data_IF_522091273854
#
_entry.id   IF_522091273854
#
_cell.length_a   1.000
_cell.length_b   1.000
_cell.length_c   1.000
_cell.angle_alpha   90.00
_cell.angle_beta   90.00
_cell.angle_gamma   90.00
#
_symmetry.space_group_name_H-M   'P 1'
#
loop_
_entity.id
_entity.type
_entity.pdbx_description
1 polymer ?
#
# COMPACT_ATOMS: atom_id res chain seq x y z
N UNK A 1 90.93 27.68 -40.45
CA UNK A 1 91.09 27.52 -39.27
C UNK A 1 89.87 27.88 -38.93
N UNK A 2 88.62 27.25 -37.70
CA UNK A 2 87.66 27.59 -36.95
C UNK A 2 86.44 27.85 -37.75
N UNK A 3 85.59 26.84 -38.01
CA UNK A 3 84.38 26.75 -37.24
C UNK A 3 82.93 27.88 -37.36
N UNK A 4 82.47 27.01 -38.68
CA UNK A 4 80.78 27.37 -38.77
C UNK A 4 79.92 26.89 -37.31
N UNK A 5 79.30 27.64 -36.68
CA UNK A 5 78.30 26.88 -36.32
C UNK A 5 76.93 26.62 -36.65
N UNK A 6 76.72 25.66 -36.95
CA UNK A 6 75.57 25.31 -37.39
C UNK A 6 74.25 25.37 -36.09
N UNK A 7 73.10 26.43 -36.47
CA UNK A 7 72.28 26.44 -35.19
C UNK A 7 71.36 25.40 -36.39
N UNK A 8 71.16 24.48 -35.13
CA UNK A 8 70.18 23.80 -35.28
C UNK A 8 69.12 23.96 -34.69
N UNK A 9 68.03 24.47 -35.62
CA UNK A 9 66.65 25.10 -35.21
C UNK A 9 65.72 23.57 -34.53
N UNK A 10 65.63 23.38 -33.53
CA UNK A 10 64.97 22.10 -33.18
C UNK A 10 63.58 22.92 -33.33
N UNK A 11 62.99 22.51 -34.57
CA UNK A 11 61.33 22.65 -34.76
C UNK A 11 60.69 21.49 -33.79
N UNK A 12 59.85 22.18 -32.22
CA UNK A 12 59.28 21.52 -31.63
C UNK A 12 57.78 21.65 -31.89
N UNK A 13 57.74 20.42 -32.63
CA UNK A 13 56.09 20.58 -32.79
C UNK A 13 55.35 20.34 -31.52
N UNK A 14 54.57 20.96 -30.77
CA UNK A 14 53.99 21.13 -29.93
C UNK A 14 52.08 20.56 -30.79
N UNK A 15 51.77 19.23 -30.69
CA UNK A 15 50.67 19.19 -31.25
C UNK A 15 49.87 18.92 -29.42
N UNK A 16 49.03 20.03 -29.69
CA UNK A 16 48.07 20.48 -28.78
C UNK A 16 46.87 19.34 -28.89
N UNK A 17 47.09 18.06 -27.90
CA UNK A 17 46.10 17.08 -28.19
C UNK A 17 44.73 18.13 -27.01
N UNK A 18 44.16 18.77 -28.00
CA UNK A 18 42.29 19.23 -27.58
C UNK A 18 42.01 17.60 -26.69
N UNK A 19 42.01 17.04 -25.76
CA UNK A 19 41.44 16.35 -25.03
C UNK A 19 39.82 16.83 -25.11
N UNK A 20 39.20 16.84 -26.19
CA UNK A 20 37.30 16.57 -25.51
C UNK A 20 37.13 15.69 -25.00
N UNK A 21 36.59 16.23 -23.93
CA UNK A 21 36.05 15.09 -22.99
C UNK A 21 35.33 14.04 -24.00
N UNK A 22 35.11 13.34 -24.12
CA UNK A 22 34.87 12.00 -24.31
C UNK A 22 33.67 11.57 -23.44
N UNK A 23 32.46 11.49 -23.82
CA UNK A 23 31.49 11.66 -23.23
C UNK A 23 31.50 10.15 -22.04
N UNK A 24 32.02 10.77 -20.77
CA UNK A 24 31.76 9.26 -20.20
C UNK A 24 30.45 9.01 -19.89
N UNK A 25 31.12 7.22 -20.61
CA UNK A 25 29.82 6.34 -20.75
C UNK A 25 28.84 6.48 -19.51
N UNK A 26 27.74 6.67 -19.29
CA UNK A 26 26.43 7.03 -18.17
C UNK A 26 26.56 5.31 -17.47
N UNK A 27 26.70 5.19 -16.18
CA UNK A 27 26.96 3.82 -15.39
C UNK A 27 25.45 3.77 -15.77
N UNK A 28 25.78 1.84 -15.72
CA UNK A 28 24.70 1.05 -16.51
C UNK A 28 23.38 1.39 -15.62
N UNK A 29 22.25 1.44 -17.17
CA UNK A 29 21.04 1.16 -16.36
C UNK A 29 20.96 -0.37 -15.48
N UNK A 30 20.58 -0.36 -14.76
CA UNK A 30 20.82 -2.07 -14.19
C UNK A 30 19.19 -2.22 -15.63
N UNK A 31 19.87 -3.22 -16.25
CA UNK A 31 18.92 -4.31 -17.15
C UNK A 31 17.80 -4.79 -16.48
N UNK A 32 16.65 -4.05 -16.43
CA UNK A 32 15.16 -4.91 -16.37
C UNK A 32 15.17 -6.10 -17.29
N UNK A 33 15.45 -7.31 -16.96
CA UNK A 33 14.84 -8.41 -17.75
C UNK A 33 13.53 -8.39 -18.52
N UNK A 34 13.49 -7.97 -19.56
CA UNK A 34 12.23 -7.83 -20.24
C UNK A 34 11.88 -9.22 -20.62
N UNK A 35 10.77 -10.01 -19.58
CA UNK A 35 9.96 -10.33 -19.68
C UNK A 35 8.77 -10.39 -20.80
N UNK A 36 8.47 -11.27 -21.61
CA UNK A 36 7.14 -11.01 -21.96
C UNK A 36 5.94 -11.45 -21.95
N UNK A 37 5.80 -11.86 -20.24
CA UNK A 37 4.86 -12.65 -19.77
C UNK A 37 4.99 -12.38 -18.30
N UNK A 38 3.95 -11.81 -17.97
CA UNK A 38 3.99 -11.57 -16.24
C UNK A 38 2.77 -11.61 -15.48
N UNK A 39 3.01 -13.14 -14.52
CA UNK A 39 1.69 -13.58 -13.52
C UNK A 39 1.20 -12.28 -12.66
N UNK A 40 0.78 -11.57 -12.90
CA UNK A 40 -0.27 -10.12 -12.58
C UNK A 40 -1.05 -10.58 -11.30
N UNK A 41 -0.59 -10.26 -9.64
CA UNK A 41 -1.73 -10.53 -8.66
C UNK A 41 -2.46 -9.05 -8.08
N UNK A 42 -2.42 -8.11 -9.23
CA UNK A 42 -3.32 -7.17 -8.39
C UNK A 42 -2.82 -6.03 -9.42
N UNK A 43 -3.70 -5.03 -10.03
CA UNK A 43 -3.53 -3.47 -10.47
C UNK A 43 -4.29 -2.53 -9.61
N UNK A 44 -3.19 -1.56 -9.54
CA UNK A 44 -3.94 -0.46 -8.82
C UNK A 44 -3.06 0.90 -9.66
N UNK A 45 -4.24 2.17 -9.26
CA UNK A 45 -4.34 3.46 -10.33
C UNK A 45 -2.97 4.04 -9.23
N UNK A 46 -3.40 3.97 -8.15
CA UNK A 46 -2.12 4.78 -6.79
C UNK A 46 -0.84 3.98 -6.97
N UNK A 47 0.55 4.28 -7.00
CA UNK A 47 1.67 3.45 -6.49
C UNK A 47 1.77 3.19 -5.31
N UNK A 48 1.26 3.52 -4.34
CA UNK A 48 1.34 3.33 -2.94
C UNK A 48 0.84 2.21 -2.68
N UNK A 49 -0.57 2.02 -3.48
CA UNK A 49 -1.22 0.55 -3.08
C UNK A 49 -0.70 -0.63 -3.82
N UNK A 50 0.03 -0.33 -4.93
CA UNK A 50 1.15 -1.34 -5.33
C UNK A 50 2.27 -1.74 -4.52
N UNK A 51 3.20 -0.90 -3.95
CA UNK A 51 3.58 -1.17 -3.01
C UNK A 51 3.56 -1.77 -1.75
N UNK A 52 2.70 -0.80 -1.42
CA UNK A 52 1.83 -1.94 0.31
C UNK A 52 0.82 -3.39 -0.38
N UNK A 53 0.74 -3.28 -1.52
CA UNK A 53 0.24 -4.77 -2.15
C UNK A 53 1.54 -5.79 -1.86
N UNK A 54 3.02 -5.18 -2.70
CA UNK A 54 3.92 -5.95 -2.85
C UNK A 54 4.72 -6.65 -1.49
N UNK A 55 4.72 -5.72 -0.62
CA UNK A 55 5.11 -5.96 0.99
C UNK A 55 4.20 -7.18 1.30
N UNK A 56 2.65 -6.86 1.27
CA UNK A 56 2.08 -8.03 1.61
C UNK A 56 2.28 -9.07 1.05
N UNK A 57 2.19 -9.62 -0.43
CA UNK A 57 2.80 -10.52 -0.96
C UNK A 57 4.27 -10.99 -0.83
N UNK A 58 5.15 -10.43 -0.50
CA UNK A 58 6.37 -11.08 0.01
C UNK A 58 6.34 -11.12 1.30
N UNK A 59 5.14 -10.98 2.53
CA UNK A 59 5.36 -12.04 4.07
C UNK A 59 4.57 -12.84 3.29
N UNK A 60 3.95 -13.31 2.02
CA UNK A 60 3.36 -14.61 1.70
C UNK A 60 4.51 -15.42 1.09
N UNK A 61 6.01 -14.85 1.22
CA UNK A 61 7.29 -15.63 0.02
C UNK A 61 7.27 -15.41 -0.96
N UNK A 62 5.87 -14.54 -1.81
CA UNK A 62 5.81 -14.49 -3.40
C UNK A 62 6.89 -13.37 -3.69
N UNK A 63 7.63 -13.32 -4.81
CA UNK A 63 8.80 -12.34 -5.10
C UNK A 63 7.76 -11.43 -5.60
N UNK A 64 7.04 -10.53 -5.30
CA UNK A 64 6.23 -9.21 -5.74
C UNK A 64 7.26 -8.28 -6.60
N UNK A 65 6.99 -7.76 -7.84
CA UNK A 65 7.40 -7.21 -8.52
C UNK A 65 6.46 -5.78 -8.59
N UNK A 66 6.65 -4.83 -9.15
CA UNK A 66 5.41 -4.20 -9.80
C UNK A 66 6.11 -3.07 -10.94
N UNK A 67 5.17 -2.64 -11.76
CA UNK A 67 5.74 -2.02 -12.55
C UNK A 67 4.28 -1.19 -13.56
N UNK A 68 4.60 0.14 -13.99
CA UNK A 68 3.61 0.95 -14.73
C UNK A 68 3.51 0.27 -15.72
N UNK A 69 2.15 -0.22 -16.19
CA UNK A 69 1.60 -0.33 -17.60
C UNK A 69 1.10 0.75 -18.24
N UNK A 70 1.94 1.18 -18.66
CA UNK A 70 1.37 2.60 -19.58
C UNK A 70 0.20 2.37 -20.26
N UNK A 71 -0.09 1.40 -20.81
CA UNK A 71 -0.88 1.22 -21.82
C UNK A 71 -2.93 1.46 -21.02
N UNK A 72 -2.67 1.12 -20.01
CA UNK A 72 -3.60 0.51 -18.46
C UNK A 72 -3.38 1.86 -18.27
N UNK A 73 -2.69 2.32 -17.76
CA UNK A 73 -2.04 4.13 -16.67
C UNK A 73 -2.31 3.04 -14.98
N UNK A 74 -1.41 1.99 -15.20
CA UNK A 74 -2.38 0.87 -13.30
C UNK A 74 -0.89 0.37 -13.40
N UNK A 75 -0.37 0.69 -12.25
CA UNK A 75 0.69 -0.54 -11.47
C UNK A 75 0.02 -1.93 -11.62
N UNK A 76 1.23 -2.70 -11.84
CA UNK A 76 1.05 -3.79 -11.58
C UNK A 76 1.61 -4.19 -10.98
N UNK A 77 0.81 -5.27 -10.12
CA UNK A 77 1.97 -5.98 -9.47
C UNK A 77 2.21 -7.51 -9.40
N UNK A 78 2.92 -7.64 -9.83
CA UNK A 78 3.74 -8.98 -10.55
C UNK A 78 3.96 -10.10 -9.71
N UNK A 79 3.93 -11.66 -10.07
CA UNK A 79 5.35 -12.36 -9.30
C UNK A 79 5.93 -13.31 -9.63
N UNK A 80 5.72 -13.12 -11.22
CA UNK A 80 6.52 -13.71 -12.16
C UNK A 80 6.66 -12.93 -13.28
N UNK A 81 8.16 -12.95 -14.03
CA UNK A 81 7.85 -12.86 -15.04
C UNK A 81 8.52 -13.87 -16.04
N UNK A 82 8.59 -14.22 -17.33
CA UNK A 82 8.76 -15.28 -18.04
C UNK A 82 8.37 -15.43 -19.72
N UNK A 83 9.23 -15.57 -20.55
CA UNK A 83 8.95 -15.67 -22.07
C UNK A 83 8.28 -17.19 -21.99
N UNK A 84 8.15 -18.04 -21.43
CA UNK A 84 7.34 -19.09 -21.73
C UNK A 84 5.94 -18.47 -21.19
N UNK A 85 4.84 -18.46 -22.23
CA UNK A 85 3.65 -18.13 -22.04
C UNK A 85 2.72 -19.30 -20.82
N UNK A 86 3.38 -20.55 -21.12
CA UNK A 86 2.47 -21.99 -20.74
C UNK A 86 3.22 -21.70 -19.30
N UNK A 87 4.57 -21.63 -18.31
CA UNK A 87 4.43 -21.25 -17.37
C UNK A 87 3.57 -20.12 -16.98
N UNK A 88 3.76 -18.95 -17.33
CA UNK A 88 3.14 -17.86 -16.81
C UNK A 88 1.45 -18.16 -16.80
N UNK A 89 0.72 -19.17 -17.27
CA UNK A 89 -0.28 -19.86 -17.20
C UNK A 89 -0.60 -20.37 -16.44
N UNK A 90 0.51 -21.53 -15.97
CA UNK A 90 0.20 -22.51 -14.87
C UNK A 90 0.60 -22.16 -13.37
N UNK A 91 1.53 -20.80 -13.10
CA UNK A 91 1.76 -20.54 -12.02
C UNK A 91 0.13 -19.45 -11.89
N UNK A 92 0.03 -19.02 -12.86
CA UNK A 92 -1.28 -17.98 -12.59
C UNK A 92 -2.44 -18.78 -12.17
N UNK A 93 -2.54 -20.17 -12.80
CA UNK A 93 -3.77 -20.84 -12.06
C UNK A 93 -3.53 -21.38 -11.01
N UNK A 94 -2.35 -22.00 -10.52
CA UNK A 94 -1.84 -21.90 -9.04
C UNK A 94 -2.28 -21.38 -8.13
N UNK A 95 -1.83 -19.84 -8.29
CA UNK A 95 -2.13 -18.64 -7.17
C UNK A 95 -3.62 -18.60 -7.10
N UNK A 96 -4.34 -18.46 -8.16
CA UNK A 96 -5.60 -18.68 -8.23
C UNK A 96 -6.31 -19.54 -7.47
N UNK A 97 -5.72 -21.05 -7.22
CA UNK A 97 -6.30 -21.88 -6.38
C UNK A 97 -6.15 -22.52 -5.18
N UNK A 98 -4.24 -21.72 -4.89
CA UNK A 98 -4.18 -22.16 -3.52
C UNK A 98 -3.45 -21.02 -2.73
N UNK A 99 -3.88 -19.69 -3.60
CA UNK A 99 -3.35 -18.17 -2.29
C UNK A 99 -4.94 -17.47 -2.13
N UNK A 100 -4.52 -16.74 -1.84
CA UNK A 100 -5.41 -15.12 -1.92
C UNK A 100 -5.75 -14.35 -2.99
N UNK A 101 -5.02 -14.72 -3.74
CA UNK A 101 -5.01 -14.12 -5.46
C UNK A 101 -5.69 -15.09 -6.59
N UNK A 102 -6.93 -15.01 -5.91
CA UNK A 102 -7.75 -15.77 -6.94
C UNK A 102 -8.34 -14.84 -8.41
N UNK A 103 -7.85 -13.73 -8.19
CA UNK A 103 -8.30 -13.17 -9.41
C UNK A 103 -6.79 -12.88 -10.57
N UNK A 104 -5.85 -13.35 -10.32
CA UNK A 104 -4.46 -13.43 -10.89
C UNK A 104 -4.87 -13.94 -12.17
N UNK A 105 -3.95 -12.89 -12.51
CA UNK A 105 -4.13 -13.04 -14.42
C UNK A 105 -2.78 -12.98 -15.14
N UNK A 106 -2.51 -13.60 -16.75
CA UNK A 106 -1.01 -13.11 -17.27
C UNK A 106 -1.21 -11.61 -18.29
N UNK A 107 -0.05 -10.46 -17.49
CA UNK A 107 -0.11 -9.86 -18.63
C UNK A 107 1.16 -10.58 -19.56
N UNK A 108 0.60 -10.27 -20.99
CA UNK A 108 1.58 -10.17 -22.10
C UNK A 108 1.92 -8.93 -22.89
N UNK A 109 3.15 -8.63 -22.50
CA UNK A 109 3.76 -7.55 -23.38
C UNK A 109 4.60 -6.52 -22.88
N UNK A 110 5.47 -5.32 -22.63
CA UNK A 110 6.25 -4.50 -22.27
C UNK A 110 5.80 -3.74 -21.57
N UNK A 111 6.36 -3.42 -20.31
CA UNK A 111 5.71 -2.22 -19.54
C UNK A 111 6.26 -1.00 -19.71
N UNK A 112 6.94 -0.71 -20.70
CA UNK A 112 8.00 0.29 -21.52
C UNK A 112 7.35 0.75 -22.63
N UNK A 113 7.21 0.37 -23.17
CA UNK A 113 6.88 1.09 -24.46
C UNK A 113 5.46 1.29 -24.64
N UNK A 114 5.66 2.72 -25.13
CA UNK A 114 4.33 3.18 -25.79
C UNK A 114 4.06 2.45 -27.21
N UNK A 115 2.80 2.19 -27.79
CA UNK A 115 2.69 1.91 -29.05
C UNK A 115 2.92 2.50 -30.06
N UNK A 116 3.77 3.39 -30.22
CA UNK A 116 4.65 4.52 -31.28
C UNK A 116 5.94 3.94 -31.12
N UNK A 117 6.32 2.74 -32.46
CA UNK A 117 6.92 2.38 -33.53
C UNK A 117 6.70 1.57 -34.20
N UNK A 118 6.48 2.90 -35.65
CA UNK A 118 6.77 2.40 -36.47
C UNK A 118 8.09 1.57 -37.36
N UNK A 119 8.08 0.79 -37.29
CA UNK A 119 8.79 -0.43 -37.95
C UNK A 119 9.32 -1.58 -37.23
N UNK A 120 8.70 -1.90 -36.34
CA UNK A 120 8.93 -3.86 -35.87
C UNK A 120 7.79 -4.29 -34.91
N UNK A 121 7.78 -5.59 -35.41
CA UNK A 121 6.02 -6.15 -35.25
C UNK A 121 5.86 -6.02 -33.85
N UNK A 122 4.89 -5.10 -33.44
CA UNK A 122 4.36 -4.74 -32.32
C UNK A 122 3.81 -5.99 -31.74
N UNK A 123 4.10 -7.07 -30.72
CA UNK A 123 3.97 -7.81 -29.77
C UNK A 123 2.52 -7.42 -29.38
N UNK A 124 1.42 -7.13 -29.64
CA UNK A 124 0.31 -6.62 -29.06
C UNK A 124 -0.15 -7.13 -27.68
N UNK A 125 0.12 -6.04 -26.71
CA UNK A 125 -0.12 -6.26 -25.59
C UNK A 125 -1.52 -6.82 -25.12
N UNK A 126 -1.30 -8.09 -24.33
CA UNK A 126 -2.75 -8.18 -23.88
C UNK A 126 -2.93 -9.11 -22.12
N UNK A 127 -4.36 -8.68 -21.94
CA UNK A 127 -4.47 -9.13 -20.54
C UNK A 127 -5.13 -10.35 -20.66
N UNK A 128 -4.83 -11.58 -20.22
CA UNK A 128 -5.33 -13.03 -20.24
C UNK A 128 -5.62 -13.65 -19.06
N UNK A 129 -7.06 -14.04 -19.20
CA UNK A 129 -7.15 -14.90 -18.07
C UNK A 129 -7.29 -16.44 -18.26
N UNK A 130 -6.35 -17.00 -17.46
CA UNK A 130 -5.17 -17.77 -17.70
C UNK A 130 -6.39 -19.14 -17.47
N UNK A 131 -7.53 -19.23 -17.05
CA UNK A 131 -8.39 -20.18 -17.02
C UNK A 131 -8.96 -20.53 -18.41
N UNK A 132 -9.46 -19.61 -19.45
CA UNK A 132 -10.71 -19.14 -20.56
C UNK A 132 -9.98 -19.13 -21.82
N UNK A 133 -8.21 -18.58 -21.38
CA UNK A 133 -7.49 -17.97 -22.26
C UNK A 133 -8.10 -16.46 -23.44
N UNK A 134 -8.84 -16.54 -22.68
CA UNK A 134 -9.51 -15.20 -23.09
C UNK A 134 -8.80 -13.39 -22.64
N UNK A 135 -8.89 -12.59 -23.75
CA UNK A 135 -8.70 -11.55 -23.45
C UNK A 135 -9.46 -10.74 -22.58
N UNK A 136 -8.77 -9.86 -21.59
CA UNK A 136 -9.66 -9.24 -20.53
C UNK A 136 -9.49 -8.07 -20.84
N UNK A 137 -10.82 -7.62 -21.69
CA UNK A 137 -10.81 -6.12 -21.82
C UNK A 137 -10.86 -4.97 -20.49
N UNK A 138 -11.50 -4.96 -19.97
CA UNK A 138 -11.56 -4.50 -18.77
C UNK A 138 -10.61 -5.24 -17.37
N UNK A 139 -9.38 -4.32 -16.96
CA UNK A 139 -8.60 -4.51 -15.75
C UNK A 139 -9.74 -3.95 -14.57
N UNK A 140 -9.81 -4.92 -13.54
CA UNK A 140 -10.56 -4.28 -12.16
C UNK A 140 -9.73 -3.70 -11.50
N UNK A 141 -9.38 -2.19 -10.91
CA UNK A 141 -8.44 -1.91 -9.94
C UNK A 141 -8.82 -2.28 -8.91
N UNK A 142 -7.89 -2.76 -8.03
CA UNK A 142 -8.15 -2.70 -6.47
C UNK A 142 -7.60 -1.91 -5.94
N UNK A 143 -8.40 -0.55 -6.22
CA UNK A 143 -8.20 0.74 -5.87
C UNK A 143 -9.51 1.58 -5.39
N UNK A 144 -10.70 0.64 -6.30
CA UNK A 144 -11.99 0.97 -6.14
C UNK A 144 -13.14 -0.46 -6.41
N UNK A 145 -14.57 -0.61 -6.08
CA UNK A 145 -14.94 -1.83 -5.58
C UNK A 145 -15.64 -2.49 -6.81
N UNK A 146 -14.94 -3.88 -7.01
CA UNK A 146 -14.79 -4.55 -8.02
C UNK A 146 -16.28 -5.21 -7.89
N UNK A 147 -17.43 -5.24 -9.00
CA UNK A 147 -18.73 -5.91 -8.98
C UNK A 147 -18.08 -7.36 -9.58
N UNK A 148 -19.02 -8.24 -8.33
CA UNK A 148 -19.42 -9.47 -8.80
C UNK A 148 -18.75 -10.46 -9.44
N UNK A 149 -18.59 -11.32 -8.91
CA UNK A 149 -18.73 -12.83 -9.57
C UNK A 149 -17.11 -14.03 -9.57
N UNK A 150 -17.22 -15.09 -9.77
CA UNK A 150 -17.56 -16.30 -8.69
C UNK A 150 -17.09 -17.34 -8.37
N UNK A 151 -16.98 -18.12 -7.10
CA UNK A 151 -16.01 -18.87 -6.25
C UNK A 151 -16.75 -19.89 -6.70
N UNK A 152 -15.28 -21.16 -6.88
CA UNK A 152 -15.35 -22.79 -6.09
C UNK A 152 -14.18 -23.12 -5.45
N UNK A 153 -15.10 -23.53 -4.13
CA UNK A 153 -14.17 -24.51 -3.21
C UNK A 153 -13.10 -25.63 -3.60
N UNK A 154 -12.82 -26.32 -2.80
CA UNK A 154 -11.45 -26.42 -1.27
C UNK A 154 -10.94 -27.74 -1.38
N UNK A 155 -9.65 -27.38 -0.50
CA UNK A 155 -9.31 -28.57 0.40
C UNK A 155 -7.48 -28.45 0.25
N UNK A 156 -7.17 -28.64 1.78
CA UNK A 156 -5.98 -28.88 2.07
C UNK A 156 -5.27 -29.94 2.95
N UNK A 157 -4.16 -30.52 3.69
CA UNK A 157 -3.30 -29.98 3.62
C UNK A 157 -1.84 -31.33 3.66
N UNK A 158 -1.17 -31.67 4.39
CA UNK A 158 -0.21 -30.13 5.08
C UNK A 158 1.30 -30.53 5.01
N UNK A 159 2.39 -28.79 5.57
CA UNK A 159 3.68 -29.60 5.82
C UNK A 159 4.71 -30.15 5.14
N UNK A 160 5.74 -29.03 5.51
CA UNK A 160 7.09 -29.26 6.06
C UNK A 160 7.98 -27.97 6.07
N UNK A 161 8.26 -27.36 7.22
CA UNK A 161 9.72 -26.77 8.09
C UNK A 161 10.77 -27.22 7.81
N UNK A 162 11.61 -25.94 7.10
CA UNK A 162 13.54 -26.00 7.87
C UNK A 162 13.83 -24.20 7.37
N UNK A 163 14.52 -24.13 7.69
CA UNK A 163 15.16 -22.78 7.80
C UNK A 163 16.08 -22.17 6.83
N UNK A 164 15.94 -20.61 6.38
CA UNK A 164 17.34 -20.48 6.15
C UNK A 164 17.67 -18.92 6.67
N UNK A 165 18.71 -18.94 7.37
CA UNK A 165 19.27 -17.67 8.15
C UNK A 165 19.37 -15.95 7.16
N UNK A 166 19.38 -15.03 8.18
CA UNK A 166 19.71 -13.59 7.98
C UNK A 166 20.79 -13.40 7.18
N UNK A 167 20.60 -12.61 6.30
CA UNK A 167 21.72 -12.19 5.73
C UNK A 167 20.63 -10.21 5.35
N UNK A 168 21.40 -9.65 6.03
CA UNK A 168 21.78 -8.32 6.59
C UNK A 168 21.63 -7.26 4.57
N UNK A 169 20.09 -7.27 4.77
CA UNK A 169 20.15 -6.10 3.14
C UNK A 169 20.31 -4.57 3.62
N UNK A 170 21.50 -3.83 3.45
CA UNK A 170 21.82 -2.11 3.74
C UNK A 170 20.72 -1.43 2.70
N UNK A 171 20.35 -0.72 3.04
CA UNK A 171 19.69 0.53 2.63
C UNK A 171 19.78 0.81 1.52
N UNK A 172 18.67 0.63 0.65
CA UNK A 172 19.27 1.79 -0.94
C UNK A 172 17.67 1.47 -1.33
N UNK A 173 16.65 2.20 -1.23
CA UNK A 173 15.33 2.57 -2.35
C UNK A 173 14.79 3.57 -1.75
N UNK A 174 14.54 4.88 -2.11
CA UNK A 174 13.42 5.82 -2.24
C UNK A 174 13.81 6.87 -2.61
N UNK A 175 14.48 6.56 -3.85
CA UNK A 175 14.90 8.51 -4.66
C UNK A 175 14.40 8.85 -5.76
N UNK A 176 12.78 9.11 -5.78
CA UNK A 176 11.78 9.48 -6.52
C UNK A 176 12.35 11.12 -7.23
N UNK A 177 13.30 11.67 -6.78
CA UNK A 177 13.88 12.78 -7.42
C UNK A 177 13.38 13.87 -7.18
N UNK A 178 12.88 13.42 -6.15
CA UNK A 178 12.56 15.11 -5.15
C UNK A 178 13.03 15.30 -4.34
N UNK A 179 13.74 16.78 -4.61
CA UNK A 179 14.69 17.54 -3.53
C UNK A 179 13.81 17.88 -2.20
N UNK A 180 14.24 17.40 -1.34
CA UNK A 180 14.21 17.33 -0.33
C UNK A 180 14.94 16.67 1.30
N UNK A 181 14.85 16.81 2.28
CA UNK A 181 15.50 16.57 3.83
C UNK A 181 15.24 15.14 3.83
N UNK A 182 16.03 14.70 4.68
CA UNK A 182 15.99 12.94 5.04
C UNK A 182 15.33 12.95 6.04
N UNK A 183 14.49 12.14 6.81
CA UNK A 183 13.73 12.15 7.43
C UNK A 183 13.78 10.51 7.88
N UNK A 184 13.50 9.88 9.38
CA UNK A 184 13.61 9.01 9.42
C UNK A 184 12.87 9.02 11.02
N UNK A 185 11.54 8.73 10.59
CA UNK A 185 10.54 9.03 11.33
C UNK A 185 10.63 7.24 12.12
N UNK A 186 10.79 7.78 13.46
CA UNK A 186 10.74 5.94 14.57
C UNK A 186 9.67 5.70 15.13
N UNK A 187 8.63 4.88 15.05
CA UNK A 187 7.28 4.77 15.55
C UNK A 187 7.54 3.39 15.86
N UNK A 188 7.41 3.60 17.37
CA UNK A 188 7.52 2.65 18.75
C UNK A 188 6.60 2.69 19.84
N UNK A 189 6.37 1.62 20.35
CA UNK A 189 5.33 1.19 21.10
C UNK A 189 6.00 1.78 22.56
N UNK A 190 5.15 2.42 23.17
CA UNK A 190 5.58 3.21 24.98
C UNK A 190 6.13 2.22 26.09
N UNK A 191 5.39 0.84 25.71
CA UNK A 191 5.50 -0.07 26.30
C UNK A 191 6.93 -1.06 26.91
N UNK A 192 7.21 -1.17 25.20
CA UNK A 192 8.55 -2.11 25.06
C UNK A 192 9.35 -1.88 23.99
N UNK A 193 8.66 -0.53 23.83
CA UNK A 193 9.70 0.44 22.41
C UNK A 193 9.81 -0.92 21.28
N UNK A 194 9.07 -1.78 21.20
CA UNK A 194 8.74 -2.52 20.09
C UNK A 194 8.59 -1.80 18.48
N UNK A 195 9.15 -1.49 17.38
CA UNK A 195 8.44 -0.86 16.17
C UNK A 195 7.20 -1.40 16.23
N UNK A 196 6.05 -0.12 15.64
CA UNK A 196 4.94 -0.15 15.02
C UNK A 196 5.02 0.03 13.49
N UNK A 197 4.42 -0.41 12.91
CA UNK A 197 4.50 -0.63 11.34
C UNK A 197 3.38 0.69 11.17
N UNK A 198 3.60 1.73 10.05
CA UNK A 198 2.63 3.19 10.22
C UNK A 198 3.02 3.84 9.23
N UNK A 199 2.35 5.17 8.88
CA UNK A 199 2.85 6.43 8.41
C UNK A 199 2.57 7.71 8.68
N UNK A 200 3.60 8.79 8.54
CA UNK A 200 3.64 9.57 9.37
C UNK A 200 2.88 10.74 8.51
N UNK A 201 2.37 11.44 8.17
CA UNK A 201 1.25 12.60 7.50
C UNK A 201 2.37 13.96 7.85
N UNK A 202 2.70 14.31 6.75
CA UNK A 202 3.49 16.11 6.71
C UNK A 202 2.84 16.91 6.34
N UNK A 203 2.27 18.12 6.78
CA UNK A 203 1.41 18.71 6.67
C UNK A 203 1.64 20.33 7.07
N UNK A 204 1.68 20.94 5.70
CA UNK A 204 2.31 22.45 5.83
C UNK A 204 1.12 23.11 6.52
N UNK A 205 1.66 23.49 7.54
CA UNK A 205 0.77 24.43 8.52
C UNK A 205 -0.16 25.64 7.95
N UNK A 206 1.21 26.27 7.18
CA UNK A 206 0.41 27.70 6.54
C UNK A 206 -0.48 27.52 5.88
N UNK A 207 -0.34 26.46 4.59
CA UNK A 207 -1.14 26.30 3.83
C UNK A 207 -2.07 25.25 4.18
N UNK A 208 -2.26 24.97 5.05
CA UNK A 208 -3.23 23.41 5.66
C UNK A 208 -2.95 22.44 4.30
N UNK A 209 -2.18 22.19 4.18
CA UNK A 209 -1.62 21.55 2.78
C UNK A 209 -1.07 19.76 3.17
N UNK A 210 -1.79 18.83 3.14
CA UNK A 210 -0.67 17.59 3.31
C UNK A 210 0.26 17.21 1.77
N UNK A 211 1.42 17.41 2.16
CA UNK A 211 2.80 17.39 1.61
C UNK A 211 2.82 16.07 1.28
N UNK A 212 2.74 14.70 2.31
CA UNK A 212 2.80 13.57 1.98
C UNK A 212 2.52 12.85 2.96
N UNK A 213 2.57 11.50 2.91
CA UNK A 213 2.67 10.22 3.80
C UNK A 213 3.62 9.53 3.69
N UNK A 214 4.34 9.40 4.51
CA UNK A 214 5.84 8.82 4.69
C UNK A 214 5.99 7.64 5.54
N UNK A 215 6.39 6.34 5.31
CA UNK A 215 6.76 5.28 5.60
C UNK A 215 7.82 5.15 7.02
N UNK A 216 6.86 4.95 8.26
CA UNK A 216 7.52 4.99 9.63
C UNK A 216 8.70 3.58 9.36
N UNK A 217 9.65 3.79 10.37
CA UNK A 217 10.96 2.75 10.43
C UNK A 217 11.70 2.67 9.36
N UNK A 218 11.82 3.58 8.48
CA UNK A 218 12.68 3.91 7.79
C UNK A 218 12.86 5.18 6.83
N UNK A 219 13.74 5.29 6.27
CA UNK A 219 14.76 6.41 5.55
C UNK A 219 13.66 7.05 4.49
N UNK A 220 13.32 8.22 4.27
CA UNK A 220 12.42 8.97 3.37
C UNK A 220 12.36 10.03 3.24
N UNK A 221 12.29 10.99 1.88
CA UNK A 221 12.87 12.06 1.91
C UNK A 221 11.71 13.14 1.95
N UNK A 222 11.76 14.03 2.95
CA UNK A 222 10.31 14.74 3.04
C UNK A 222 10.62 15.97 1.96
N UNK A 223 9.70 16.55 1.33
CA UNK A 223 10.37 17.94 0.48
C UNK A 223 9.53 19.11 1.30
N UNK A 224 10.17 19.93 0.56
CA UNK A 224 10.31 21.76 1.33
C UNK A 224 8.97 21.70 1.25
N UNK A 225 8.12 22.45 2.36
CA UNK A 225 6.81 23.12 2.36
C UNK A 225 6.33 24.21 1.51
N UNK A 226 7.54 24.37 1.18
CA UNK A 226 7.98 26.21 0.53
C UNK A 226 7.10 27.43 1.18
N UNK A 227 6.85 26.61 2.23
CA UNK A 227 5.97 27.91 3.21
C UNK A 227 6.60 29.83 4.02
N UNK A 228 6.15 29.91 4.92
CA UNK A 228 7.08 30.95 4.87
C UNK A 228 7.71 31.02 6.53
N UNK A 229 6.91 29.93 7.10
CA UNK A 229 7.27 29.88 8.65
C UNK A 229 8.11 28.75 8.32
N UNK A 230 8.51 27.62 7.41
CA UNK A 230 9.00 26.15 7.25
C UNK A 230 8.34 25.10 8.35
N UNK A 231 7.04 25.67 9.10
CA UNK A 231 6.30 24.69 9.67
C UNK A 231 5.49 23.73 9.49
N UNK A 232 6.25 22.45 9.75
CA UNK A 232 5.37 21.25 9.60
C UNK A 232 4.87 20.65 10.53
N UNK A 233 3.56 20.23 10.35
CA UNK A 233 3.11 18.85 11.55
C UNK A 233 2.77 17.65 10.65
N UNK A 234 3.85 17.08 11.78
CA UNK A 234 3.70 15.63 11.76
C UNK A 234 2.80 15.14 11.88
N UNK A 235 1.80 13.88 11.45
CA UNK A 235 0.80 13.11 12.46
C UNK A 235 0.73 12.02 11.71
N UNK A 236 1.29 10.94 13.43
CA UNK A 236 1.04 9.53 13.29
C UNK A 236 -0.43 8.96 13.79
N UNK A 237 -0.94 8.97 13.04
CA UNK A 237 -2.25 7.81 13.08
C UNK A 237 -2.30 6.61 12.46
N UNK A 238 -2.06 5.62 13.56
CA UNK A 238 -1.96 4.18 13.60
C UNK A 238 -3.47 3.65 14.19
N UNK A 239 -4.10 2.56 13.44
CA UNK A 239 -5.08 2.17 14.08
C UNK A 239 -4.78 0.88 15.44
N UNK A 240 -5.36 1.44 16.31
CA UNK A 240 -5.03 0.47 17.77
C UNK A 240 -3.93 1.71 19.20
N UNK A 241 -3.59 2.72 18.41
CA UNK A 241 -2.98 3.41 19.11
C UNK A 241 -3.18 5.40 19.23
N UNK A 242 -3.26 5.75 20.35
CA UNK A 242 -3.97 7.44 20.45
C UNK A 242 -2.57 8.09 18.90
N UNK A 243 -3.32 8.84 18.38
CA UNK A 243 -2.74 9.50 17.83
C UNK A 243 -2.11 10.84 18.01
N UNK A 244 -0.93 10.37 17.77
CA UNK A 244 0.51 11.70 18.19
C UNK A 244 0.88 12.80 17.08
N UNK A 245 0.84 13.65 17.41
CA UNK A 245 1.29 15.10 16.41
C UNK A 245 2.96 15.72 17.07
N UNK A 246 3.22 16.51 16.32
CA UNK A 246 4.64 16.64 16.28
C UNK A 246 4.71 18.49 15.33
N UNK A 247 4.42 19.11 15.60
CA UNK A 247 4.61 20.09 15.00
C UNK A 247 6.41 20.13 15.16
N UNK A 248 7.22 20.57 13.95
CA UNK A 248 8.57 21.07 13.90
C UNK A 248 8.98 22.12 12.86
N UNK A 249 9.71 23.06 12.64
CA UNK A 249 10.50 23.71 11.58
C UNK A 249 11.55 22.36 10.98
N UNK A 250 11.20 22.65 9.76
CA UNK A 250 11.56 21.85 8.74
C UNK A 250 13.40 22.41 8.51
N UNK A 251 13.31 23.50 8.48
CA UNK A 251 15.04 23.82 7.96
C UNK A 251 15.37 24.16 9.61
N UNK A 252 15.28 23.63 10.85
CA UNK A 252 16.09 23.36 11.91
C UNK A 252 14.72 22.61 13.03
N UNK A 253 15.08 21.69 12.62
CA UNK A 253 14.07 20.46 13.38
C UNK A 253 14.50 20.30 15.21
N UNK A 254 14.09 21.16 15.91
CA UNK A 254 13.80 20.65 17.43
C UNK A 254 12.71 20.26 18.01
N UNK A 255 12.91 19.49 19.29
CA UNK A 255 11.89 18.96 20.00
C UNK A 255 12.38 18.08 20.95
N UNK A 256 11.23 17.19 21.28
CA UNK A 256 11.97 16.66 22.34
C UNK A 256 12.11 15.00 21.74
N UNK A 257 13.80 14.44 21.66
CA UNK A 257 14.18 13.54 20.86
C UNK A 257 14.35 13.41 19.87
N UNK A 258 14.37 14.79 19.30
CA UNK A 258 14.84 15.04 17.66
C UNK A 258 16.27 14.90 17.69
N UNK A 259 16.75 14.10 16.85
CA UNK A 259 18.13 14.59 16.37
C UNK A 259 18.69 13.81 15.24
N UNK A 260 20.09 14.25 14.75
CA UNK A 260 20.45 14.16 13.25
C UNK A 260 21.35 12.73 13.68
N UNK A 261 20.79 12.01 12.86
CA UNK A 261 21.73 10.25 13.46
C UNK A 261 23.23 10.53 12.28
N UNK A 262 24.28 9.63 12.42
CA UNK A 262 25.32 9.61 11.85
C UNK A 262 25.23 9.96 9.85
N UNK A 263 24.11 9.09 9.58
CA UNK A 263 23.62 9.15 8.04
C UNK A 263 22.89 10.71 7.29
N UNK A 264 22.80 11.52 8.75
CA UNK A 264 22.46 12.99 8.32
C UNK A 264 20.80 12.61 8.24
N UNK A 265 20.10 12.09 8.96
CA UNK A 265 18.72 11.58 8.89
C UNK A 265 18.31 12.91 10.11
N UNK A 266 17.17 13.53 9.54
CA UNK A 266 16.56 13.97 11.22
C UNK A 266 15.64 12.87 11.31
N UNK A 267 16.25 12.51 12.72
CA UNK A 267 15.18 11.48 13.29
C UNK A 267 13.95 11.89 14.26
N UNK A 268 12.83 11.84 14.22
CA UNK A 268 11.77 12.18 14.87
C UNK A 268 10.44 10.91 15.70
N UNK A 269 11.08 11.12 16.98
CA UNK A 269 10.23 9.69 17.61
C UNK A 269 8.92 9.81 17.73
N UNK A 270 8.31 8.84 17.62
CA UNK A 270 6.65 8.58 17.83
C UNK A 270 6.11 7.91 18.83
N UNK A 271 6.61 8.38 19.97
CA UNK A 271 6.05 7.15 21.22
C UNK A 271 4.38 7.09 20.73
N UNK A 272 3.99 5.54 20.89
CA UNK A 272 2.51 5.25 20.93
C UNK A 272 2.50 4.55 21.57
N UNK A 273 0.86 5.14 22.19
CA UNK A 273 -0.18 4.67 23.47
C UNK A 273 -1.03 3.95 22.64
N UNK A 274 -1.11 2.58 23.52
CA UNK A 274 -2.24 1.89 22.87
C UNK A 274 -3.80 2.62 23.24
N UNK A 275 -4.82 2.27 22.52
CA UNK A 275 -6.41 3.21 22.87
C UNK A 275 -6.56 2.90 24.43
N UNK A 276 -7.34 4.11 25.06
CA UNK A 276 -7.79 4.03 26.52
C UNK A 276 -9.06 3.38 26.54
N UNK A 277 -9.92 3.25 27.70
CA UNK A 277 -11.29 3.22 27.94
C UNK A 277 -11.61 4.17 27.74
N UNK A 278 -12.87 4.64 26.63
CA UNK A 278 -13.49 5.85 26.23
C UNK A 278 -12.91 6.69 24.80
N UNK A 279 -11.59 5.75 24.87
CA UNK A 279 -11.27 6.42 23.35
C UNK A 279 -12.16 5.48 21.93
N UNK A 280 -12.07 6.44 20.65
CA UNK A 280 -12.66 6.38 19.94
C UNK A 280 -11.72 5.67 18.64
N UNK A 281 -11.57 5.18 17.80
CA UNK A 281 -10.76 4.83 16.60
C UNK A 281 -11.25 4.72 15.38
N UNK A 282 -11.19 5.54 14.03
CA UNK A 282 -12.05 5.33 12.60
C UNK A 282 -10.97 4.06 12.20
N UNK A 283 -11.62 2.99 11.55
CA UNK A 283 -11.12 2.02 10.36
C UNK A 283 -10.95 2.73 8.95
N UNK A 284 -10.12 3.46 9.03
CA UNK A 284 -10.04 4.43 7.70
C UNK A 284 -9.88 3.37 6.97
N UNK A 285 -9.01 2.09 6.81
CA UNK A 285 -8.74 1.27 5.83
C UNK A 285 -9.67 0.26 5.61
N UNK A 286 -10.94 0.15 6.71
CA UNK A 286 -11.95 -0.74 5.84
C UNK A 286 -12.94 0.14 5.01
N UNK A 287 -13.13 -1.29 3.89
CA UNK A 287 -13.77 -0.83 2.75
C UNK A 287 -15.06 -1.65 2.40
N UNK A 288 -15.53 -1.13 2.05
CA UNK A 288 -17.34 -2.25 1.96
C UNK A 288 -17.55 -2.09 -0.17
N UNK A 289 -18.41 -3.11 -0.49
CA UNK A 289 -18.86 -3.09 -1.84
C UNK A 289 -19.86 -1.67 -1.95
N UNK A 290 -20.11 -1.34 -2.76
CA UNK A 290 -21.01 -0.18 -3.26
C UNK A 290 -22.42 -1.28 -2.96
N UNK A 291 -23.64 -0.44 -1.82
CA UNK A 291 -24.59 -0.80 -1.05
C UNK A 291 -24.40 -2.11 -0.45
N UNK A 292 -23.50 -2.74 -0.03
CA UNK A 292 -22.91 -3.94 0.90
C UNK A 292 -22.77 -3.57 2.21
N UNK A 293 -22.76 -4.94 2.79
CA UNK A 293 -22.14 -4.92 4.18
C UNK A 293 -20.75 -5.81 4.35
N UNK A 294 -20.49 -6.51 2.69
CA UNK A 294 -19.34 -6.93 2.50
C UNK A 294 -18.48 -6.10 2.64
N UNK A 295 -17.16 -6.89 3.21
CA UNK A 295 -15.79 -5.95 2.87
C UNK A 295 -15.08 -6.52 1.67
N UNK A 296 -14.46 -5.29 1.19
CA UNK A 296 -13.40 -5.19 0.24
C UNK A 296 -12.08 -6.15 0.69
N UNK A 297 -11.30 -7.00 0.13
CA UNK A 297 -9.85 -7.43 0.56
C UNK A 297 -8.67 -6.58 0.92
N UNK A 298 -8.67 -5.45 0.10
CA UNK A 298 -8.08 -3.89 1.15
C UNK A 298 -8.18 -4.52 2.52
N UNK A 299 -9.49 -4.41 2.96
CA UNK A 299 -9.88 -4.27 4.52
C UNK A 299 -9.02 -5.32 5.33
N UNK A 300 -8.73 -6.68 4.90
CA UNK A 300 -7.96 -7.59 5.91
C UNK A 300 -6.97 -6.34 6.57
N UNK A 301 -5.83 -5.93 6.13
CA UNK A 301 -4.98 -5.12 6.96
C UNK A 301 -5.73 -4.49 8.33
N UNK A 302 -6.56 -3.84 8.17
CA UNK A 302 -7.21 -3.11 9.28
C UNK A 302 -7.77 -4.08 10.15
N UNK A 303 -9.02 -4.65 9.84
CA UNK A 303 -9.26 -5.27 10.48
C UNK A 303 -8.42 -6.61 11.13
N UNK A 304 -7.60 -7.33 10.68
CA UNK A 304 -6.22 -8.23 11.07
C UNK A 304 -5.35 -7.03 12.06
N UNK A 305 -5.67 -5.86 12.25
CA UNK A 305 -4.73 -4.91 13.20
C UNK A 305 -5.63 -5.08 14.14
N UNK A 306 -7.19 -5.22 14.07
CA UNK A 306 -8.16 -4.99 15.01
C UNK A 306 -7.76 -5.91 16.29
N UNK A 307 -7.46 -7.48 15.24
CA UNK A 307 -7.88 -8.60 16.17
C UNK A 307 -6.42 -8.38 16.85
N UNK A 308 -5.38 -8.45 16.40
CA UNK A 308 -4.21 -8.48 16.76
C UNK A 308 -4.65 -7.35 18.35
N UNK A 309 -4.58 -6.48 18.03
CA UNK A 309 -5.12 -5.41 19.97
C UNK A 309 -5.62 -6.17 20.61
N UNK A 310 -6.66 -6.85 20.21
CA UNK A 310 -8.10 -7.40 20.82
C UNK A 310 -7.02 -8.84 21.64
N UNK A 311 -6.04 -9.84 20.91
CA UNK A 311 -5.61 -10.52 21.18
C UNK A 311 -4.02 -10.14 22.40
N UNK A 312 -3.68 -8.94 21.78
CA UNK A 312 -2.51 -8.47 23.02
C UNK A 312 -3.16 -8.20 24.11
N UNK A 313 -4.32 -7.69 24.16
CA UNK A 313 -4.96 -7.65 25.35
C UNK A 313 -6.45 -8.38 25.71
N UNK A 314 -6.46 -9.62 27.23
CA UNK A 314 -7.77 -10.10 26.41
C UNK A 314 -8.45 -8.88 27.40
N UNK A 315 -8.31 -8.28 28.22
CA UNK A 315 -9.38 -7.42 28.57
C UNK A 315 -9.68 -6.69 27.87
N UNK A 316 -9.57 -6.11 27.01
CA UNK A 316 -10.21 -5.50 26.10
C UNK A 316 -11.69 -5.64 25.80
N UNK A 317 -12.61 -5.11 26.21
CA UNK A 317 -14.35 -4.49 25.19
C UNK A 317 -14.15 -3.43 24.47
N UNK A 318 -14.85 -4.03 23.71
CA UNK A 318 -14.95 -3.08 22.35
C UNK A 318 -16.76 -2.88 21.98
N UNK A 319 -17.10 -1.66 21.31
CA UNK A 319 -18.16 -1.43 20.63
C UNK A 319 -17.35 -1.15 19.07
N UNK A 320 -18.30 -1.66 18.39
CA UNK A 320 -17.89 -1.56 16.88
C UNK A 320 -19.17 -0.88 16.35
N UNK A 321 -18.95 0.75 15.69
CA UNK A 321 -19.85 1.47 15.24
C UNK A 321 -20.49 1.45 13.77
N UNK A 322 -20.99 1.30 13.07
CA UNK A 322 -21.35 0.99 11.81
C UNK A 322 -22.19 2.29 11.53
N UNK A 323 -21.36 2.92 10.13
CA UNK A 323 -22.02 4.52 9.68
C UNK A 323 -22.69 3.95 8.04
N UNK A 324 -22.87 4.87 7.65
CA UNK A 324 -23.84 5.00 6.26
C UNK A 324 -23.43 6.67 5.92
N UNK A 325 -23.75 6.76 4.37
CA UNK A 325 -23.79 8.14 3.70
C UNK A 325 -25.07 8.03 3.93
N UNK A 326 -25.61 8.97 4.66
CA UNK A 326 -27.28 9.44 4.96
C UNK A 326 -28.20 8.05 5.24
N UNK A 327 -29.37 8.58 5.29
CA UNK A 327 -30.26 7.71 6.25
C UNK A 327 -31.54 6.98 5.30
N UNK A 328 -30.99 7.53 4.16
CA UNK A 328 -32.44 6.52 3.02
C UNK A 328 -32.39 5.01 3.69
N UNK A 329 -33.54 4.12 3.25
CA UNK A 329 -33.23 2.64 2.36
C UNK A 329 -33.04 2.87 0.86
N UNK A 330 -32.57 1.70 0.78
CA UNK A 330 -32.13 0.97 -0.25
C UNK A 330 -31.80 -0.46 -0.47
N UNK A 331 -31.32 -0.70 -1.57
CA UNK A 331 -30.65 -1.92 -1.73
C UNK A 331 -29.44 -2.44 -0.68
N UNK A 332 -29.21 -3.42 0.03
CA UNK A 332 -28.32 -3.98 0.62
C UNK A 332 -27.93 -5.52 0.29
N UNK A 333 -26.56 -5.54 -0.37
CA UNK A 333 -26.16 -6.86 -0.43
C UNK A 333 -25.17 -7.35 0.79
N UNK A 334 -26.27 -8.52 1.89
CA UNK A 334 -25.48 -9.05 2.32
C UNK A 334 -24.51 -10.45 2.05
N UNK A 335 -24.26 -10.40 3.25
CA UNK A 335 -23.40 -12.18 3.25
C UNK A 335 -23.96 -12.87 4.32
N UNK A 336 -24.24 -14.13 2.98
CA UNK A 336 -24.83 -15.51 4.24
C UNK A 336 -24.64 -16.04 5.09
N UNK A 337 -25.54 -16.00 6.39
CA UNK A 337 -25.09 -16.25 7.55
C UNK A 337 -24.39 -17.41 7.76
N UNK A 338 -23.80 -18.25 7.12
CA UNK A 338 -23.28 -19.40 6.98
C UNK A 338 -21.57 -19.48 6.45
N UNK A 339 -21.75 -18.40 5.62
CA UNK A 339 -20.65 -18.23 4.84
C UNK A 339 -19.48 -17.57 5.30
N UNK A 340 -18.35 -18.21 5.13
CA UNK A 340 -17.05 -17.31 5.94
C UNK A 340 -16.01 -15.95 4.74
N UNK A 341 -16.91 -16.42 3.64
CA UNK A 341 -16.78 -15.00 2.59
C UNK A 341 -16.88 -13.33 3.29
N UNK A 342 -15.75 -13.09 4.03
CA UNK A 342 -15.48 -11.79 4.43
C UNK A 342 -15.54 -10.96 3.17
N UNK A 343 -14.54 -10.59 2.59
CA UNK A 343 -13.96 -10.15 1.73
C UNK A 343 -14.24 -9.80 0.28
N UNK A 344 -15.51 -11.30 -0.15
CA UNK A 344 -15.50 -11.63 -1.23
C UNK A 344 -17.40 -11.28 -1.41
N UNK A 345 -17.93 -10.74 -2.57
CA UNK A 345 -19.39 -10.80 -2.93
C UNK A 345 -19.95 -12.12 -3.46
N UNK A 346 -19.07 -13.48 -3.33
CA UNK A 346 -19.55 -14.95 -3.12
C UNK A 346 -20.79 -15.35 -2.23
N UNK A 347 -21.48 -15.94 -3.07
CA UNK A 347 -22.70 -16.57 -2.50
C UNK A 347 -24.15 -14.69 -2.07
N UNK A 348 -23.28 -13.84 -2.27
CA UNK A 348 -23.98 -12.57 -1.69
C UNK A 348 -25.18 -12.52 -1.90
N UNK A 349 -26.20 -11.71 -1.40
CA UNK A 349 -27.81 -12.08 -1.03
C UNK A 349 -28.39 -10.60 -1.11
N UNK A 350 -28.76 -10.00 -2.65
CA UNK A 350 -29.62 -8.79 -2.17
C UNK A 350 -30.58 -8.76 -1.36
N UNK A 351 -31.33 -7.85 -1.23
CA UNK A 351 -32.51 -7.41 -0.67
C UNK A 351 -32.57 -5.79 -0.49
N UNK A 352 -33.63 -5.66 0.43
CA UNK A 352 -33.48 -4.06 0.24
C UNK A 352 -33.77 -3.77 1.72
N UNK A 353 -33.53 -2.89 2.94
CA UNK A 353 -33.15 -2.54 4.01
C UNK A 353 -33.11 -0.83 4.51
N UNK A 354 -33.12 -0.67 5.46
CA UNK A 354 -32.88 0.80 6.17
C UNK A 354 -31.29 0.92 5.86
N UNK A 355 -31.09 2.55 5.85
CA UNK A 355 -29.51 2.35 6.27
C UNK A 355 -29.00 2.30 7.80
N UNK A 356 -29.68 1.50 8.74
CA UNK A 356 -29.54 1.30 10.08
C UNK A 356 -28.86 -0.49 10.19
N UNK A 357 -29.80 -0.96 9.26
CA UNK A 357 -29.52 -1.83 8.59
C UNK A 357 -28.29 -2.77 7.94
N UNK A 358 -27.82 -1.62 7.39
CA UNK A 358 -26.92 -1.48 6.23
C UNK A 358 -25.57 -2.02 7.20
N UNK A 359 -25.44 -0.25 8.37
CA UNK A 359 -24.81 -0.18 8.95
C UNK A 359 -24.14 -1.24 10.14
N UNK A 360 -25.82 -1.75 11.02
CA UNK A 360 -25.55 -3.05 12.11
C UNK A 360 -25.10 -4.39 10.88
N UNK A 361 -25.78 -4.40 9.79
CA UNK A 361 -24.57 -5.58 8.62
C UNK A 361 -23.74 -5.84 8.92
N UNK A 362 -22.30 -4.01 8.54
CA UNK A 362 -21.53 -3.87 8.54
C UNK A 362 -20.49 -3.76 9.78
N UNK A 363 -21.12 -3.72 10.65
CA UNK A 363 -20.71 -3.90 12.53
C UNK A 363 -20.36 -5.37 12.31
N UNK A 364 -21.47 -6.18 12.10
CA UNK A 364 -21.41 -7.42 12.42
C UNK A 364 -20.72 -8.19 11.53
N UNK A 365 -20.38 -7.85 9.96
CA UNK A 365 -19.29 -9.01 9.06
C UNK A 365 -18.14 -8.42 10.11
N UNK A 366 -17.61 -7.58 10.79
CA UNK A 366 -16.19 -7.40 11.25
C UNK A 366 -15.97 -8.58 13.21
N UNK A 367 -17.47 -8.17 13.49
CA UNK A 367 -17.72 -9.02 14.53
C UNK A 367 -17.62 -10.58 14.63
N UNK A 368 -18.08 -10.79 13.02
CA UNK A 368 -18.31 -12.20 12.66
C UNK A 368 -16.76 -12.71 12.64
N UNK A 369 -15.96 -11.73 11.59
CA UNK A 369 -14.83 -12.04 11.47
C UNK A 369 -13.76 -12.16 12.56
N UNK A 370 -14.01 -11.22 13.72
CA UNK A 370 -13.01 -11.31 14.71
C UNK A 370 -13.48 -12.84 16.02
N UNK A 371 -15.13 -13.02 15.39
CA UNK A 371 -15.43 -14.34 16.26
C UNK A 371 -14.65 -15.55 15.81
N UNK A 372 -14.83 -15.45 14.03
CA UNK A 372 -14.01 -16.83 13.57
C UNK A 372 -12.88 -17.03 13.69
N UNK A 373 -11.82 -16.02 14.37
CA UNK A 373 -10.75 -15.85 14.56
C UNK A 373 -10.36 -15.94 16.21
N UNK A 374 -11.51 -16.38 16.94
CA UNK A 374 -11.16 -17.10 18.38
C UNK A 374 -11.59 -15.58 19.52
N UNK A 375 -11.61 -14.41 18.88
CA UNK A 375 -12.81 -13.54 19.79
C UNK A 375 -13.19 -13.77 20.55
N UNK A 376 -13.75 -14.04 21.75
CA UNK A 376 -14.65 -14.17 22.60
C UNK A 376 -16.28 -12.98 22.48
N UNK A 377 -17.39 -13.63 21.57
CA UNK A 377 -18.48 -12.59 21.48
C UNK A 377 -18.81 -11.74 22.55
N UNK A 378 -18.39 -11.81 23.76
CA UNK A 378 -19.02 -11.32 25.03
C UNK A 378 -17.77 -9.92 25.22
N UNK A 379 -17.01 -9.98 24.49
CA UNK A 379 -15.90 -9.09 24.29
C UNK A 379 -16.16 -7.77 23.46
N UNK A 380 -17.05 -8.03 22.67
CA UNK A 380 -17.34 -7.11 21.46
C UNK A 380 -19.10 -6.75 21.73
N UNK A 381 -19.50 -5.49 21.67
CA UNK A 381 -21.28 -4.50 20.96
C UNK A 381 -21.22 -4.40 19.80
N UNK A 382 -21.89 -4.04 18.82
CA UNK A 382 -22.71 -3.51 17.80
C UNK A 382 -23.21 -2.47 18.57
N UNK A 383 -23.04 -1.33 17.19
CA UNK A 383 -24.06 0.04 17.38
C UNK A 383 -23.95 0.30 15.94
N UNK A 384 -25.09 0.58 15.26
CA UNK A 384 -25.60 0.47 14.22
C UNK A 384 -26.30 2.24 14.47
N UNK A 385 -25.84 3.44 13.75
CA UNK A 385 -25.92 4.70 13.54
C UNK A 385 -26.92 5.19 12.14
N UNK A 386 -26.36 4.56 11.37
CA UNK A 386 -26.78 4.67 9.67
C UNK A 386 -26.37 5.77 9.34
N UNK A 387 -27.46 6.83 8.98
CA UNK A 387 -26.92 7.92 8.11
C UNK A 387 -26.71 9.09 9.94
N UNK A 388 -27.36 9.03 10.87
CA UNK A 388 -27.57 9.91 11.66
C UNK A 388 -26.53 10.62 12.16
N UNK A 389 -24.95 9.91 12.11
CA UNK A 389 -23.69 10.53 12.43
C UNK A 389 -22.66 11.24 11.36
N UNK A 390 -22.85 11.48 10.28
CA UNK A 390 -21.95 12.05 8.96
C UNK A 390 -21.08 12.65 9.61
N UNK A 391 -19.66 12.59 9.31
CA UNK A 391 -18.72 13.78 9.17
C UNK A 391 -18.55 14.62 8.59
N UNK A 392 -19.55 14.36 7.23
CA UNK A 392 -19.42 15.45 6.34
C UNK A 392 -20.97 15.33 5.51
N UNK A 393 -21.19 16.29 4.64
CA UNK A 393 -22.45 16.59 4.11
C UNK A 393 -22.58 15.49 3.17
N UNK A 394 -23.69 14.86 2.92
CA UNK A 394 -23.83 13.22 2.30
C UNK A 394 -23.59 13.56 0.68
N UNK A 395 -23.69 15.03 0.07
CA UNK A 395 -23.54 15.27 -1.16
C UNK A 395 -21.77 15.87 -1.23
N UNK A 396 -21.11 15.65 -0.58
CA UNK A 396 -19.42 16.03 -0.57
C UNK A 396 -19.25 15.50 -1.04
N UNK A 397 -17.38 15.84 -1.98
CA UNK A 397 -16.81 14.86 -2.82
C UNK A 397 -16.52 13.71 -1.46
N UNK A 398 -16.14 14.07 0.00
CA UNK A 398 -15.78 13.85 0.83
C UNK A 398 -16.72 12.70 1.68
N UNK A 399 -18.16 12.67 0.64
CA UNK A 399 -19.11 11.97 1.52
C UNK A 399 -18.57 10.40 1.72
N UNK A 400 -18.00 9.87 1.07
CA UNK A 400 -17.70 8.59 0.80
C UNK A 400 -16.93 7.82 2.73
N UNK A 401 -16.43 8.93 3.33
CA UNK A 401 -16.05 8.84 4.60
C UNK A 401 -16.64 8.90 5.35
N UNK A 402 -18.17 9.52 5.28
CA UNK A 402 -19.19 8.94 5.95
C UNK A 402 -19.62 7.21 6.60
N UNK A 403 -19.21 6.86 5.12
CA UNK A 403 -19.19 5.12 5.18
C UNK A 403 -18.05 4.60 5.79
N UNK A 404 -17.73 3.89 7.80
CA UNK A 404 -17.16 3.95 8.18
C UNK A 404 -17.42 3.27 9.08
N UNK A 405 -16.33 2.67 10.00
CA UNK A 405 -16.24 1.83 10.90
C UNK A 405 -15.97 2.23 11.85
N UNK A 406 -16.34 2.84 13.54
CA UNK A 406 -15.35 2.71 14.55
C UNK A 406 -15.65 2.06 15.77
N UNK A 407 -14.27 2.30 16.56
CA UNK A 407 -13.86 1.40 17.45
C UNK A 407 -14.00 2.16 18.49
N UNK A 408 -15.26 2.23 19.57
CA UNK A 408 -15.01 2.62 21.23
C UNK A 408 -14.48 1.56 21.99
N UNK A 409 -13.69 1.49 22.74
CA UNK A 409 -12.88 1.31 23.93
C UNK A 409 -13.63 1.42 25.16
N UNK A 410 -14.40 0.18 26.01
CA UNK A 410 -15.24 0.27 27.12
C UNK A 410 -14.41 -0.14 27.65
N UNK A 411 -13.63 -0.87 27.53
CA UNK A 411 -12.79 -1.70 29.06
C UNK A 411 -11.41 -1.77 28.55
N UNK A 412 -10.21 -1.95 28.83
CA UNK A 412 -9.14 -2.32 28.97
C UNK A 412 -7.98 -2.70 30.30
#
# INVERSE_FOLDING_TARGET
>A
MKTLRFFALVGIFSVLYTMQPTAASRPDQVELDEFQNYVVIGAFKYYRNAVRFSDHAHALSLNAKYEKNSVRNLYYVYVLGTNDRNVAIEEAKRLRAESEFTDTWVYSGSFNKENNVSGTTAVASADINPVTDQKIETVSTKDQPAETAPSVETTTPPAQETPVETSTAKSAELDNGVAGKNFLFKLYRAVDNNAVEGDVDAIDVDRTRKMGSYKGNAPVKVADPLSKTDSVLLVCEVFGYRKVQRQINYNSPQGEGIEVNGEGEVVVPFELMRLKKGDIAVMYNVYFYKDAAIMRPESRYEVTSLLNMLNENTKYKIRIHGHTNGGASGKIISRPKDSEDFFSLTGAQEGIGTAKKLSEERGQIIFDYLVKNGIDPSRMQIKAWGGKRPIHDKNSSRAQENVRVEIEILEE
#
